data_IF_516251878984
#
_entry.id   IF_516251878984
#
_cell.length_a   1.000
_cell.length_b   1.000
_cell.length_c   1.000
_cell.angle_alpha   90.00
_cell.angle_beta   90.00
_cell.angle_gamma   90.00
#
_symmetry.space_group_name_H-M   'P 1'
#
loop_
_entity.id
_entity.type
_entity.pdbx_description
1 polymer ?
#
# COMPACT_ATOMS: atom_id res chain seq x y z
N UNK A 1 -23.43 -27.77 -62.85
CA UNK A 1 -24.01 -28.03 -61.80
C UNK A 1 -22.75 -26.97 -60.80
N UNK A 2 -22.93 -25.92 -59.96
CA UNK A 2 -22.00 -25.55 -58.77
C UNK A 2 -21.48 -26.51 -57.91
N UNK A 3 -20.38 -26.25 -57.83
CA UNK A 3 -19.72 -27.79 -56.68
C UNK A 3 -19.95 -26.55 -55.77
N UNK A 4 -21.38 -27.18 -54.57
CA UNK A 4 -21.40 -26.31 -53.23
C UNK A 4 -20.54 -26.89 -52.17
N UNK A 5 -19.98 -28.51 -52.84
CA UNK A 5 -18.90 -28.67 -51.70
C UNK A 5 -17.64 -28.22 -51.61
N UNK A 6 -17.54 -27.64 -52.98
CA UNK A 6 -16.00 -26.44 -52.91
C UNK A 6 -16.02 -25.05 -51.96
N UNK A 7 -17.52 -24.56 -52.61
CA UNK A 7 -17.99 -23.28 -51.98
C UNK A 7 -18.28 -23.46 -50.30
N UNK A 8 -18.84 -24.84 -50.46
CA UNK A 8 -18.32 -25.14 -48.23
C UNK A 8 -17.28 -25.35 -48.05
N UNK A 9 -16.11 -25.87 -48.56
CA UNK A 9 -14.94 -25.87 -48.37
C UNK A 9 -14.44 -24.98 -47.98
N UNK A 10 -14.32 -24.08 -48.94
CA UNK A 10 -13.57 -22.64 -48.70
C UNK A 10 -14.10 -21.45 -47.21
N UNK A 11 -15.47 -22.04 -46.94
CA UNK A 11 -16.09 -21.39 -45.97
C UNK A 11 -15.67 -21.96 -45.36
N UNK A 12 -15.16 -22.99 -44.81
CA UNK A 12 -14.65 -23.40 -43.43
C UNK A 12 -13.38 -23.32 -43.68
N UNK A 13 -12.28 -23.35 -44.67
CA UNK A 13 -11.16 -23.14 -44.25
C UNK A 13 -10.96 -21.57 -43.87
N UNK A 14 -11.84 -20.52 -44.35
CA UNK A 14 -11.81 -19.47 -44.54
C UNK A 14 -12.42 -18.75 -42.12
N UNK A 15 -13.62 -19.67 -42.42
CA UNK A 15 -13.90 -19.73 -40.66
C UNK A 15 -12.75 -20.14 -39.73
N UNK A 16 -11.85 -21.25 -39.93
CA UNK A 16 -10.92 -21.68 -39.29
C UNK A 16 -9.81 -20.84 -39.11
N UNK A 17 -9.32 -20.54 -40.41
CA UNK A 17 -8.39 -18.65 -40.76
C UNK A 17 -8.77 -17.72 -38.85
N UNK A 18 -10.13 -17.44 -39.63
CA UNK A 18 -10.83 -16.78 -38.98
C UNK A 18 -11.07 -16.56 -37.09
N UNK A 19 -11.09 -17.76 -36.77
CA UNK A 19 -11.39 -18.47 -35.82
C UNK A 19 -9.53 -17.93 -35.14
N UNK A 20 -8.87 -18.72 -35.59
CA UNK A 20 -6.95 -18.72 -35.52
C UNK A 20 -6.56 -17.27 -35.34
N UNK A 21 -7.29 -16.38 -36.21
CA UNK A 21 -7.10 -14.53 -35.85
C UNK A 21 -7.38 -14.56 -34.73
N UNK A 22 -8.47 -14.85 -34.28
CA UNK A 22 -9.70 -14.21 -33.26
C UNK A 22 -8.73 -14.97 -31.37
N UNK A 23 -8.02 -15.80 -31.82
CA UNK A 23 -7.37 -16.68 -30.70
C UNK A 23 -6.09 -15.73 -30.45
N UNK A 24 -5.53 -15.19 -31.85
CA UNK A 24 -4.05 -14.53 -31.29
C UNK A 24 -4.54 -13.31 -30.94
N UNK A 25 -5.39 -12.64 -31.65
CA UNK A 25 -5.92 -11.01 -31.14
C UNK A 25 -6.12 -11.33 -29.84
N UNK A 26 -6.99 -12.30 -29.26
CA UNK A 26 -7.41 -12.28 -27.81
C UNK A 26 -6.29 -12.31 -26.78
N UNK A 27 -5.02 -12.88 -27.36
CA UNK A 27 -3.98 -13.06 -26.61
C UNK A 27 -3.39 -12.04 -26.43
N UNK A 28 -3.14 -10.81 -27.81
CA UNK A 28 -2.60 -9.80 -27.91
C UNK A 28 -3.22 -9.09 -26.48
N UNK A 29 -4.38 -8.80 -26.78
CA UNK A 29 -5.83 -8.11 -25.91
C UNK A 29 -5.24 -8.31 -24.46
N UNK A 30 -5.49 -9.76 -23.97
CA UNK A 30 -5.17 -10.27 -22.43
C UNK A 30 -3.82 -9.28 -22.18
N UNK A 31 -2.91 -9.62 -22.80
CA UNK A 31 -1.71 -9.07 -22.46
C UNK A 31 -1.64 -7.62 -22.20
N UNK A 32 -2.23 -6.64 -23.50
CA UNK A 32 -2.02 -5.63 -23.03
C UNK A 32 -3.08 -5.48 -22.18
N UNK A 33 -4.05 -5.88 -22.00
CA UNK A 33 -5.15 -5.40 -21.00
C UNK A 33 -4.45 -6.11 -19.71
N UNK A 34 -3.46 -6.84 -19.49
CA UNK A 34 -3.17 -6.75 -18.03
C UNK A 34 -2.00 -5.89 -18.02
N UNK A 35 -1.16 -5.52 -18.78
CA UNK A 35 -0.46 -4.55 -18.83
C UNK A 35 -0.79 -3.04 -18.45
N UNK A 36 -1.89 -2.59 -18.71
CA UNK A 36 -2.64 -1.43 -18.78
C UNK A 36 -3.33 -1.54 -17.15
N UNK A 37 -3.81 -2.41 -16.72
CA UNK A 37 -4.30 -2.89 -15.09
C UNK A 37 -2.96 -2.58 -14.49
N UNK A 38 -1.90 -3.11 -14.63
CA UNK A 38 -0.80 -3.07 -13.80
C UNK A 38 -0.18 -1.85 -13.82
N UNK A 39 -0.04 -1.20 -14.42
CA UNK A 39 -0.02 0.44 -14.75
C UNK A 39 -1.15 1.58 -13.68
N UNK A 40 -2.41 1.13 -13.97
CA UNK A 40 -3.29 1.37 -13.41
C UNK A 40 -3.18 1.74 -11.90
N UNK A 41 -2.40 0.17 -10.95
CA UNK A 41 -2.43 -0.05 -10.05
C UNK A 41 -1.05 0.47 -9.84
N UNK A 42 -0.02 0.66 -10.06
CA UNK A 42 1.15 1.46 -9.79
C UNK A 42 0.61 3.44 -9.54
N UNK A 43 -0.33 3.69 -10.39
CA UNK A 43 -0.69 4.57 -10.52
C UNK A 43 -1.83 5.10 -8.96
N UNK A 44 -2.64 4.54 -8.94
CA UNK A 44 -3.41 4.24 -7.67
C UNK A 44 -2.75 4.31 -6.23
N UNK A 45 -1.47 3.57 -6.56
CA UNK A 45 -0.54 3.58 -5.70
C UNK A 45 -0.12 4.79 -4.83
N UNK A 46 0.25 5.37 -6.42
CA UNK A 46 1.33 6.59 -5.99
C UNK A 46 0.32 8.13 -5.75
N UNK A 47 -0.98 7.46 -6.04
CA UNK A 47 -1.74 8.51 -5.29
C UNK A 47 -2.04 8.39 -4.13
N UNK A 48 -1.98 7.02 -3.58
CA UNK A 48 -2.10 6.54 -2.27
C UNK A 48 -1.26 7.32 -0.98
N UNK A 49 0.20 7.04 -1.70
CA UNK A 49 1.41 7.48 -0.93
C UNK A 49 1.21 9.12 -0.63
N UNK A 50 0.92 9.86 -1.73
CA UNK A 50 0.70 11.25 -1.75
C UNK A 50 -0.38 12.13 -1.05
N UNK A 51 -1.50 11.43 -0.56
CA UNK A 51 -2.31 11.76 0.39
C UNK A 51 -2.25 12.10 2.06
N UNK A 52 -1.37 10.88 2.47
CA UNK A 52 -1.02 11.59 4.23
C UNK A 52 0.08 12.50 3.96
N UNK A 53 0.96 13.05 3.32
CA UNK A 53 1.75 13.86 3.47
C UNK A 53 1.13 15.20 3.51
N UNK A 54 -0.15 15.61 2.11
CA UNK A 54 -1.15 16.48 2.20
C UNK A 54 -1.64 16.87 3.42
N UNK A 55 -2.40 15.78 3.95
CA UNK A 55 -3.11 16.24 5.24
C UNK A 55 -2.01 16.89 6.29
N UNK A 56 -0.51 16.27 6.48
CA UNK A 56 0.04 17.25 7.16
C UNK A 56 0.12 18.59 6.74
N UNK A 57 0.54 19.26 5.66
CA UNK A 57 0.83 20.22 4.96
C UNK A 57 -0.25 20.99 5.07
N UNK A 58 -1.68 20.78 4.82
CA UNK A 58 -2.60 21.44 4.72
C UNK A 58 -3.88 21.91 6.24
N UNK A 59 -3.55 20.90 7.28
CA UNK A 59 -3.64 21.38 8.38
C UNK A 59 -3.05 21.39 9.67
N UNK A 60 -3.09 22.88 10.25
CA UNK A 60 -2.19 23.43 11.02
C UNK A 60 -2.64 22.21 12.80
N UNK A 61 -4.06 22.25 12.78
CA UNK A 61 -4.60 21.73 14.08
C UNK A 61 -3.95 20.02 14.09
N UNK A 62 -4.15 19.44 13.00
CA UNK A 62 -3.62 18.14 13.25
C UNK A 62 -2.16 18.30 13.47
N UNK A 63 -1.26 18.72 12.66
CA UNK A 63 -0.07 19.36 12.85
C UNK A 63 0.22 19.31 14.37
N UNK A 64 -0.25 20.64 15.02
CA UNK A 64 0.07 20.45 16.10
C UNK A 64 -0.65 19.58 16.83
N UNK A 65 -1.54 18.79 17.02
CA UNK A 65 -2.06 17.35 17.48
C UNK A 65 -0.79 16.39 17.74
N UNK A 66 -0.61 16.23 16.30
CA UNK A 66 0.67 15.30 16.08
C UNK A 66 2.07 15.36 16.78
N UNK A 67 2.79 16.79 16.74
CA UNK A 67 3.41 17.15 17.93
C UNK A 67 3.36 17.36 19.19
N UNK A 68 2.30 17.73 19.37
CA UNK A 68 1.41 17.34 21.43
C UNK A 68 1.63 16.46 21.47
N UNK A 69 1.08 15.16 20.92
CA UNK A 69 1.26 13.92 20.77
C UNK A 69 2.43 13.23 21.30
N UNK A 70 3.27 13.52 20.11
CA UNK A 70 4.74 12.55 20.06
C UNK A 70 6.03 13.45 21.30
N UNK A 71 5.49 14.51 21.58
CA UNK A 71 5.70 15.15 22.85
C UNK A 71 5.72 14.69 24.54
N UNK A 72 4.53 13.79 24.07
CA UNK A 72 3.74 13.88 25.43
C UNK A 72 3.20 14.42 26.00
N UNK A 73 2.42 15.95 25.59
CA UNK A 73 1.64 16.44 25.67
C UNK A 73 0.43 16.03 26.07
N UNK A 74 -0.64 16.89 26.60
CA UNK A 74 -1.90 16.31 26.54
C UNK A 74 -2.62 17.05 25.34
N UNK A 75 -3.32 16.05 24.72
CA UNK A 75 -4.25 16.61 23.37
C UNK A 75 -5.68 16.52 23.81
N UNK A 76 -6.74 17.57 23.14
CA UNK A 76 -7.59 17.08 23.64
C UNK A 76 -8.44 15.70 22.39
N UNK A 77 -9.74 15.51 23.05
CA UNK A 77 -10.72 14.15 22.49
C UNK A 77 -10.79 14.23 21.11
N UNK A 78 -11.00 15.46 20.80
CA UNK A 78 -11.26 15.48 19.30
C UNK A 78 -9.86 15.61 18.27
N UNK A 79 -8.67 15.97 19.40
CA UNK A 79 -7.24 16.07 18.14
C UNK A 79 -7.20 14.39 18.88
N UNK A 80 -7.44 13.95 19.66
CA UNK A 80 -7.04 12.29 19.32
C UNK A 80 -7.73 11.29 18.29
N UNK A 81 -9.26 11.38 18.63
CA UNK A 81 -10.19 11.28 17.42
C UNK A 81 -9.59 11.79 15.92
N UNK A 82 -9.12 13.03 15.67
CA UNK A 82 -8.52 13.12 14.38
C UNK A 82 -7.20 12.37 14.11
N UNK A 83 -6.67 11.98 14.94
CA UNK A 83 -4.98 11.45 14.84
C UNK A 83 -5.63 9.67 14.91
N UNK A 84 -6.49 9.30 15.63
CA UNK A 84 -7.23 7.75 15.10
C UNK A 84 -7.49 7.34 13.64
N UNK A 85 -8.17 8.40 13.08
CA UNK A 85 -8.74 8.20 12.09
C UNK A 85 -7.39 8.80 11.26
N UNK A 86 -6.61 9.36 11.37
CA UNK A 86 -5.39 9.43 10.20
C UNK A 86 -4.78 8.62 10.24
N UNK A 87 -4.61 7.74 11.39
CA UNK A 87 -3.80 5.93 11.42
C UNK A 87 -4.73 5.31 11.06
N UNK A 88 -6.13 4.96 11.41
CA UNK A 88 -6.49 4.00 10.07
C UNK A 88 -6.56 4.37 8.88
N UNK A 89 -6.71 5.42 8.33
CA UNK A 89 -6.82 5.50 6.52
C UNK A 89 -5.44 5.34 6.30
N UNK A 90 -4.27 5.98 7.07
CA UNK A 90 -2.81 5.33 6.39
C UNK A 90 -2.72 3.93 6.33
N UNK A 91 -2.87 3.43 7.54
CA UNK A 91 -2.73 1.79 7.47
C UNK A 91 -3.83 0.98 6.80
N UNK A 92 -4.81 1.28 6.47
CA UNK A 92 -5.63 1.24 5.19
C UNK A 92 -4.86 1.15 4.10
N UNK A 93 -4.40 1.82 4.03
CA UNK A 93 -3.92 2.46 2.71
C UNK A 93 -2.88 1.21 2.03
N UNK A 94 -1.98 1.43 3.55
CA UNK A 94 -0.68 0.58 2.94
C UNK A 94 -1.00 -1.53 3.53
N UNK A 95 -3.02 -1.51 4.02
CA UNK A 95 -3.24 -3.18 3.82
C UNK A 95 -3.20 -2.74 2.01
N UNK A 96 -4.02 -2.21 1.74
CA UNK A 96 -4.42 -2.30 0.16
C UNK A 96 -3.11 -2.13 -0.50
N UNK A 97 -1.90 -1.59 -0.57
CA UNK A 97 -0.81 -1.66 -1.36
C UNK A 97 0.00 -3.20 -1.13
N UNK A 98 -0.21 -3.39 0.59
CA UNK A 98 0.12 -4.72 0.84
C UNK A 98 -0.59 -6.24 0.05
N UNK A 99 -1.79 -5.86 -0.33
CA UNK A 99 -2.80 -6.78 -0.65
C UNK A 99 -2.60 -6.88 -2.09
N UNK A 100 -2.55 -5.83 -3.15
CA UNK A 100 -2.15 -5.83 -4.60
C UNK A 100 -0.47 -6.38 -4.70
N UNK A 101 0.71 -6.33 -3.52
CA UNK A 101 1.71 -7.06 -3.71
C UNK A 101 1.75 -8.85 -3.12
N UNK A 102 0.76 -8.89 -2.60
CA UNK A 102 -0.01 -10.71 -2.23
C UNK A 102 -0.19 -11.29 -4.01
N UNK A 103 -1.40 -10.34 -4.54
CA UNK A 103 -1.73 -10.89 -5.96
C UNK A 103 -0.91 -10.68 -7.46
N UNK A 104 0.39 -10.27 -6.72
CA UNK A 104 1.74 -10.32 -7.87
C UNK A 104 1.12 -8.93 -8.87
N UNK A 105 0.52 -7.99 -8.01
CA UNK A 105 0.43 -6.76 -8.70
C UNK A 105 1.52 -6.13 -8.75
N UNK A 106 2.39 -6.23 -7.77
CA UNK A 106 3.69 -5.64 -7.43
C UNK A 106 4.75 -6.83 -7.53
N UNK A 107 6.00 -6.39 -8.04
CA UNK A 107 7.65 -7.18 -8.30
C UNK A 107 7.80 -7.60 -6.63
N UNK A 108 8.32 -8.20 -6.03
CA UNK A 108 9.39 -8.09 -4.92
C UNK A 108 10.57 -6.84 -4.81
N UNK A 109 10.56 -6.42 -6.06
CA UNK A 109 11.72 -4.99 -6.04
C UNK A 109 10.88 -3.72 -5.93
N UNK A 110 9.15 -3.87 -6.03
CA UNK A 110 8.72 -2.78 -5.83
C UNK A 110 8.10 -2.43 -4.68
N UNK A 111 7.75 -3.86 -3.68
CA UNK A 111 7.29 -4.22 -2.59
C UNK A 111 8.35 -3.84 -1.29
N UNK A 112 9.59 -4.23 -1.85
CA UNK A 112 10.70 -3.63 -1.04
C UNK A 112 11.01 -2.13 -0.16
N UNK A 113 10.82 -1.37 -1.48
CA UNK A 113 10.83 -0.56 -0.90
C UNK A 113 10.22 0.16 -0.06
N UNK A 114 8.78 0.04 -0.63
CA UNK A 114 7.26 0.21 0.21
C UNK A 114 7.17 -0.54 1.34
N UNK A 115 7.86 -1.49 1.57
CA UNK A 115 7.66 -2.16 3.06
C UNK A 115 9.37 -1.11 3.68
N UNK A 116 10.18 -0.56 3.48
CA UNK A 116 10.87 -0.06 4.21
C UNK A 116 9.85 1.28 4.76
N UNK A 117 9.75 2.06 3.77
CA UNK A 117 8.48 3.20 3.79
C UNK A 117 7.40 3.07 5.25
N UNK A 118 6.88 1.63 4.85
CA UNK A 118 6.08 1.26 5.91
C UNK A 118 6.61 0.89 7.62
N UNK A 119 7.96 0.28 7.14
CA UNK A 119 9.08 0.13 8.62
C UNK A 119 9.02 1.55 9.28
N UNK A 120 9.69 2.63 8.35
CA UNK A 120 9.59 3.86 8.54
C UNK A 120 8.27 4.58 9.72
N UNK A 121 7.33 4.48 8.92
CA UNK A 121 5.58 4.67 9.59
C UNK A 121 5.87 3.84 10.79
N UNK A 122 5.78 2.56 10.92
CA UNK A 122 5.79 1.91 12.22
C UNK A 122 6.58 2.19 13.33
N UNK A 123 7.84 3.34 12.57
CA UNK A 123 8.76 3.38 13.95
C UNK A 123 8.43 4.62 14.95
N UNK A 124 7.05 5.06 14.28
CA UNK A 124 6.31 6.32 15.22
C UNK A 124 5.49 5.87 15.72
N UNK A 125 6.02 6.33 17.18
CA UNK A 125 5.13 5.21 18.77
C UNK A 125 4.06 5.42 18.32
N UNK A 126 3.08 6.98 17.67
CA UNK A 126 1.98 6.88 17.53
C UNK A 126 1.16 5.85 16.67
N UNK A 127 1.68 5.02 15.99
CA UNK A 127 1.31 4.09 15.16
C UNK A 127 1.06 2.88 15.57
N UNK A 128 2.53 2.50 16.52
CA UNK A 128 2.56 1.29 17.29
C UNK A 128 1.04 1.23 18.43
N UNK A 129 1.22 2.22 19.03
CA UNK A 129 0.11 2.37 20.29
C UNK A 129 -1.35 2.05 19.68
N UNK A 130 -1.67 2.73 18.28
CA UNK A 130 -2.75 2.65 17.27
C UNK A 130 -3.07 0.77 17.18
N UNK A 131 -2.01 0.41 16.79
CA UNK A 131 -1.76 -0.87 16.32
C UNK A 131 -2.11 -2.12 17.16
N UNK A 132 -1.55 -1.74 18.42
CA UNK A 132 -1.55 -2.62 19.26
C UNK A 132 -2.79 -2.78 20.09
N UNK A 133 -3.84 -1.48 19.84
CA UNK A 133 -5.67 -1.49 20.00
C UNK A 133 -6.15 -2.04 18.63
N UNK A 134 -5.91 -2.05 17.64
CA UNK A 134 -6.57 -1.86 16.31
C UNK A 134 -6.54 -3.13 15.77
N UNK A 135 -5.84 -3.78 15.49
CA UNK A 135 -4.85 -5.00 14.55
C UNK A 135 -6.02 -5.39 14.77
N UNK A 136 -7.17 -6.18 14.93
CA UNK A 136 -7.98 -6.87 14.73
C UNK A 136 -9.30 -6.45 13.65
N UNK A 137 -9.05 -5.36 13.10
CA UNK A 137 -10.23 -5.00 12.26
C UNK A 137 -9.15 -4.81 10.79
N UNK A 138 -7.98 -5.49 10.76
CA UNK A 138 -6.75 -5.74 9.49
C UNK A 138 -6.87 -7.52 9.30
N UNK A 139 -6.63 -7.65 8.19
CA UNK A 139 -6.39 -8.83 7.56
C UNK A 139 -5.36 -9.31 8.28
N UNK A 140 -5.75 -10.99 8.45
CA UNK A 140 -4.46 -11.57 9.04
C UNK A 140 -3.02 -11.61 8.08
N UNK A 141 -2.91 -11.61 7.06
CA UNK A 141 -2.14 -11.65 6.25
C UNK A 141 -0.60 -10.32 6.81
N UNK A 142 -2.02 -8.96 6.44
CA UNK A 142 -1.34 -7.70 6.68
C UNK A 142 -0.86 -7.58 8.27
N UNK A 143 -1.92 -7.95 9.24
CA UNK A 143 -0.83 -8.32 10.54
C UNK A 143 -0.01 -8.49 10.89
N UNK A 144 0.36 -9.88 10.06
CA UNK A 144 1.30 -10.69 10.42
C UNK A 144 2.76 -10.18 9.89
N UNK A 145 2.07 -9.75 8.42
CA UNK A 145 3.81 -8.67 7.59
C UNK A 145 3.77 -7.56 8.85
N UNK A 146 3.23 -7.01 9.46
CA UNK A 146 3.48 -5.45 10.21
C UNK A 146 4.14 -5.92 11.89
N UNK A 147 3.61 -7.26 11.91
CA UNK A 147 4.34 -8.00 13.49
C UNK A 147 5.21 -8.80 12.88
N UNK A 148 5.94 -8.68 11.81
CA UNK A 148 7.07 -8.83 11.11
C UNK A 148 7.59 -8.08 11.09
N UNK A 149 7.67 -6.71 10.87
CA UNK A 149 8.18 -5.37 10.90
C UNK A 149 8.61 -4.96 12.37
N UNK A 150 7.32 -4.97 12.78
CA UNK A 150 7.87 -5.12 14.86
C UNK A 150 9.18 -5.28 15.07
N UNK A 151 8.93 -7.20 14.96
CA UNK A 151 10.04 -7.37 15.27
C UNK A 151 11.66 -7.18 14.90
N UNK A 152 11.58 -7.18 13.61
CA UNK A 152 12.39 -6.17 12.90
C UNK A 152 13.00 -5.25 13.72
N UNK A 153 12.30 -4.11 14.11
CA UNK A 153 12.55 -2.92 14.54
C UNK A 153 12.92 -3.33 16.16
N UNK A 154 12.58 -4.35 16.58
CA UNK A 154 13.16 -4.33 18.03
C UNK A 154 14.18 -4.96 17.90
N UNK A 155 14.40 -5.88 17.29
CA UNK A 155 16.04 -6.74 16.87
C UNK A 155 17.20 -5.68 16.00
N UNK A 156 16.60 -4.71 15.37
CA UNK A 156 18.03 -3.56 15.13
C UNK A 156 18.41 -2.53 15.81
N UNK A 157 17.49 -2.82 16.49
CA UNK A 157 17.33 -1.09 17.76
C UNK A 157 17.53 0.21 17.09
N UNK A 158 16.87 0.06 15.67
CA UNK A 158 16.89 0.83 14.35
C UNK A 158 16.01 1.71 14.63
N UNK A 159 16.02 2.91 15.95
CA UNK A 159 15.11 3.86 15.99
C UNK A 159 15.22 5.33 14.97
N UNK A 160 15.37 4.59 13.84
CA UNK A 160 15.75 5.60 12.28
C UNK A 160 14.63 6.35 12.11
N UNK A 161 14.03 7.63 12.46
CA UNK A 161 13.08 8.37 12.36
C UNK A 161 14.14 9.04 11.32
N UNK A 162 13.17 9.49 10.17
CA UNK A 162 13.88 9.96 8.99
C UNK A 162 14.58 11.49 9.54
N UNK A 163 15.90 11.53 8.69
CA UNK A 163 17.06 12.36 8.74
C UNK A 163 16.56 13.53 8.78
N UNK A 164 15.24 13.88 7.75
CA UNK A 164 14.19 14.95 8.20
C UNK A 164 13.40 15.75 9.14
N UNK A 165 13.23 14.49 9.73
CA UNK A 165 12.27 14.81 10.88
C UNK A 165 13.65 14.82 12.32
N UNK A 166 14.31 14.81 12.36
CA UNK A 166 15.27 14.28 13.45
C UNK A 166 15.18 15.48 14.33
N UNK A 167 15.36 16.74 13.62
CA UNK A 167 15.71 17.85 14.28
C UNK A 167 14.36 18.39 14.98
N UNK A 168 13.14 17.86 14.38
CA UNK A 168 12.18 18.09 15.40
C UNK A 168 11.78 17.23 16.79
N UNK A 169 12.51 16.24 17.10
CA UNK A 169 12.26 15.35 17.87
C UNK A 169 13.57 15.17 18.79
N UNK A 170 14.64 16.02 18.87
CA UNK A 170 15.50 16.18 19.58
C UNK A 170 15.26 15.66 21.20
N UNK A 171 14.06 16.71 21.52
CA UNK A 171 13.78 16.01 23.28
C UNK A 171 12.60 15.15 23.30
N UNK A 172 12.38 14.00 21.89
CA UNK A 172 11.69 12.69 22.30
C UNK A 172 12.16 11.96 22.51
N UNK A 173 12.05 11.40 24.07
CA UNK A 173 12.49 10.41 24.92
C UNK A 173 11.83 9.08 24.65
N UNK A 174 12.77 8.20 23.49
CA UNK A 174 12.57 7.42 23.29
C UNK A 174 13.33 6.60 24.00
N UNK A 175 13.00 6.37 25.42
CA UNK A 175 13.04 5.35 26.31
C UNK A 175 12.27 4.63 26.59
N UNK A 176 11.93 3.48 26.03
CA UNK A 176 11.08 2.26 26.17
C UNK A 176 12.12 1.16 26.27
N UNK A 177 12.58 0.95 27.63
CA UNK A 177 12.74 -0.01 28.92
C UNK A 177 11.61 0.08 29.66
N UNK A 178 11.21 -0.96 29.67
CA UNK A 178 10.21 -1.64 30.91
C UNK A 178 9.03 -0.61 30.83
N UNK A 179 7.96 -1.44 30.00
CA UNK A 179 6.30 -2.27 30.60
C UNK A 179 5.56 -2.35 29.64
#
# INVERSE_FOLDING_TARGET
>A
MMNWEAISTIIQILGTFAVFASLVYLAIQVRQNSQIAQSSVRHAIAETIMSPPNNFIQSDSFRHAFIAHLNGKKITPDQELQLQVYCYMTLKSWENIYYQYQNGMLSNEEWRPMRENLKLVMQVIFYRTYWKREKHIYSSNFASEIDSILLEIENTGDHKLPKALAHLYKDVNCDYKKT
#
